data_IF_637878702699
#
_entry.id   IF_637878702699
#
_cell.length_a   1.000
_cell.length_b   1.000
_cell.length_c   1.000
_cell.angle_alpha   90.00
_cell.angle_beta   90.00
_cell.angle_gamma   90.00
#
_symmetry.space_group_name_H-M   'P 1'
#
loop_
_entity.id
_entity.type
_entity.pdbx_description
1 polymer ?
2 non-polymer ?
3 water ?
#
# COMPACT_ATOMS: atom_id res chain seq x y z
N UNK A 1 -35.31 -2.34 6.01
CA UNK A 1 -34.19 -2.36 5.02
C UNK A 1 -34.65 -1.71 3.74
N UNK A 2 -33.99 -2.03 2.63
CA UNK A 2 -34.36 -1.46 1.34
C UNK A 2 -35.65 -2.11 0.85
N UNK A 3 -36.64 -1.28 0.50
CA UNK A 3 -37.85 -1.73 -0.13
C UNK A 3 -38.05 -0.88 -1.38
N UNK A 4 -37.31 -1.19 -2.42
CA UNK A 4 -37.28 -0.35 -3.62
C UNK A 4 -36.89 1.10 -3.27
N UNK A 5 -35.76 1.29 -2.62
CA UNK A 5 -35.24 2.65 -2.41
C UNK A 5 -33.73 2.66 -2.44
N UNK A 6 -33.13 3.87 -2.52
CA UNK A 6 -31.69 3.96 -2.60
C UNK A 6 -31.06 4.56 -1.35
N UNK A 7 -31.69 4.39 -0.20
CA UNK A 7 -31.04 4.88 1.03
C UNK A 7 -29.85 3.97 1.30
N UNK A 8 -28.66 4.55 1.29
CA UNK A 8 -27.44 3.75 1.45
C UNK A 8 -27.19 3.38 2.91
N UNK A 9 -26.79 2.12 3.10
CA UNK A 9 -26.28 1.57 4.37
C UNK A 9 -25.11 0.66 4.05
N UNK A 10 -24.35 0.21 5.06
CA UNK A 10 -23.30 -0.74 4.76
C UNK A 10 -23.83 -2.02 4.12
N UNK A 11 -25.00 -2.47 4.59
CA UNK A 11 -25.57 -3.65 4.01
C UNK A 11 -25.97 -3.46 2.55
N UNK A 12 -26.60 -2.33 2.21
CA UNK A 12 -26.91 -2.10 0.81
C UNK A 12 -25.62 -2.00 0.00
N UNK A 13 -24.61 -1.29 0.50
CA UNK A 13 -23.36 -1.14 -0.25
C UNK A 13 -22.72 -2.50 -0.55
N UNK A 14 -22.59 -3.38 0.44
CA UNK A 14 -21.95 -4.66 0.15
C UNK A 14 -22.77 -5.46 -0.90
N UNK A 15 -24.09 -5.31 -0.84
CA UNK A 15 -25.01 -5.99 -1.77
C UNK A 15 -24.81 -5.50 -3.21
N UNK A 16 -24.27 -4.29 -3.37
CA UNK A 16 -24.12 -3.69 -4.70
C UNK A 16 -22.79 -4.07 -5.33
N UNK A 17 -22.00 -4.86 -4.61
CA UNK A 17 -20.68 -5.30 -5.12
C UNK A 17 -20.79 -6.65 -5.83
N UNK A 18 -21.92 -6.95 -6.45
CA UNK A 18 -22.03 -8.15 -7.31
C UNK A 18 -20.92 -8.14 -8.34
N UNK A 19 -20.30 -9.28 -8.63
CA UNK A 19 -19.05 -9.25 -9.41
C UNK A 19 -19.25 -9.03 -10.88
N UNK A 20 -20.46 -9.25 -11.37
CA UNK A 20 -20.63 -9.37 -12.81
C UNK A 20 -21.24 -8.21 -13.59
N UNK A 21 -21.84 -7.24 -12.91
CA UNK A 21 -22.46 -6.14 -13.67
C UNK A 21 -21.42 -5.16 -14.25
N UNK A 22 -20.28 -4.97 -13.55
CA UNK A 22 -19.18 -4.08 -13.97
C UNK A 22 -19.64 -2.67 -14.25
N UNK A 23 -20.69 -2.24 -13.54
CA UNK A 23 -21.24 -0.90 -13.72
C UNK A 23 -20.45 0.03 -12.82
N UNK A 24 -19.65 0.94 -13.41
CA UNK A 24 -18.78 1.79 -12.61
C UNK A 24 -19.50 2.61 -11.58
N UNK A 25 -20.67 3.18 -11.89
CA UNK A 25 -21.34 4.01 -10.89
C UNK A 25 -21.85 3.21 -9.70
N UNK A 26 -22.28 1.97 -9.94
CA UNK A 26 -22.82 1.18 -8.87
C UNK A 26 -21.68 0.76 -7.94
N UNK A 27 -20.57 0.32 -8.53
CA UNK A 27 -19.44 -0.11 -7.73
C UNK A 27 -18.90 1.09 -6.98
N UNK A 28 -18.72 2.22 -7.67
CA UNK A 28 -18.18 3.43 -7.05
C UNK A 28 -19.07 3.94 -5.91
N UNK A 29 -20.38 3.96 -6.09
CA UNK A 29 -21.26 4.40 -4.99
C UNK A 29 -21.12 3.48 -3.79
N UNK A 30 -21.07 2.17 -4.02
CA UNK A 30 -20.99 1.22 -2.94
C UNK A 30 -19.61 1.26 -2.22
N UNK A 31 -18.54 1.22 -2.99
CA UNK A 31 -17.19 1.21 -2.38
C UNK A 31 -16.86 2.56 -1.75
N UNK A 32 -17.24 3.69 -2.36
CA UNK A 32 -17.03 4.98 -1.63
C UNK A 32 -17.87 5.03 -0.35
N UNK A 33 -19.09 4.49 -0.34
CA UNK A 33 -19.84 4.45 0.93
C UNK A 33 -19.03 3.73 2.02
N UNK A 34 -18.47 2.56 1.66
CA UNK A 34 -17.67 1.79 2.61
C UNK A 34 -16.40 2.57 3.02
N UNK A 35 -15.71 3.18 2.05
CA UNK A 35 -14.57 4.07 2.34
C UNK A 35 -14.93 5.14 3.38
N UNK A 36 -16.01 5.86 3.10
CA UNK A 36 -16.42 6.93 4.02
C UNK A 36 -16.84 6.41 5.39
N UNK A 37 -17.55 5.27 5.44
CA UNK A 37 -18.01 4.79 6.72
C UNK A 37 -16.84 4.27 7.56
N UNK A 38 -15.86 3.67 6.92
CA UNK A 38 -14.70 3.08 7.63
C UNK A 38 -13.62 4.10 7.96
N UNK A 39 -13.77 5.36 7.53
CA UNK A 39 -12.70 6.39 7.75
C UNK A 39 -12.46 6.55 9.23
N UNK A 40 -13.52 6.72 10.00
CA UNK A 40 -13.33 6.91 11.44
C UNK A 40 -14.13 5.95 12.33
N UNK A 41 -14.79 4.95 11.75
CA UNK A 41 -15.59 4.01 12.59
C UNK A 41 -15.03 2.59 12.59
N UNK A 42 -14.39 2.23 13.69
CA UNK A 42 -13.94 0.85 13.85
C UNK A 42 -15.07 -0.15 13.64
N UNK A 43 -16.30 0.18 14.04
CA UNK A 43 -17.38 -0.77 13.93
C UNK A 43 -17.70 -1.09 12.46
N UNK A 44 -17.53 -0.10 11.59
CA UNK A 44 -17.78 -0.30 10.16
C UNK A 44 -16.74 -1.22 9.55
N UNK A 45 -15.49 -1.12 10.01
CA UNK A 45 -14.48 -2.03 9.48
C UNK A 45 -14.81 -3.49 9.90
N UNK A 46 -15.29 -3.69 11.13
CA UNK A 46 -15.67 -5.03 11.52
C UNK A 46 -16.91 -5.52 10.78
N UNK A 47 -17.84 -4.63 10.53
CA UNK A 47 -19.09 -5.02 9.86
C UNK A 47 -18.88 -5.44 8.41
N UNK A 48 -18.03 -4.72 7.68
CA UNK A 48 -17.74 -5.12 6.30
C UNK A 48 -17.08 -6.49 6.26
N UNK A 49 -16.19 -6.77 7.23
CA UNK A 49 -15.64 -8.11 7.36
C UNK A 49 -16.73 -9.15 7.57
N UNK A 50 -17.66 -8.87 8.50
CA UNK A 50 -18.71 -9.82 8.81
C UNK A 50 -19.61 -10.07 7.60
N UNK A 51 -19.81 -9.04 6.78
CA UNK A 51 -20.69 -9.13 5.61
C UNK A 51 -19.95 -9.71 4.38
N UNK A 52 -18.71 -10.14 4.59
CA UNK A 52 -17.92 -10.80 3.55
C UNK A 52 -17.57 -9.84 2.43
N UNK A 53 -17.45 -8.56 2.78
CA UNK A 53 -17.21 -7.51 1.78
C UNK A 53 -15.77 -7.41 1.31
N UNK A 54 -14.82 -7.93 2.07
CA UNK A 54 -13.42 -7.75 1.69
C UNK A 54 -13.12 -8.49 0.38
N UNK A 55 -13.52 -9.77 0.30
CA UNK A 55 -13.31 -10.48 -0.97
C UNK A 55 -14.09 -9.83 -2.14
N UNK A 56 -15.28 -9.31 -1.86
CA UNK A 56 -16.03 -8.71 -2.95
C UNK A 56 -15.29 -7.49 -3.50
N UNK A 57 -14.66 -6.73 -2.62
CA UNK A 57 -13.88 -5.57 -3.10
C UNK A 57 -12.65 -6.00 -3.86
N UNK A 58 -11.90 -6.95 -3.31
CA UNK A 58 -10.72 -7.44 -4.03
C UNK A 58 -11.05 -7.95 -5.42
N UNK A 59 -12.21 -8.62 -5.57
CA UNK A 59 -12.60 -9.14 -6.90
C UNK A 59 -12.78 -8.01 -7.91
N UNK A 60 -13.19 -6.84 -7.45
CA UNK A 60 -13.44 -5.74 -8.36
C UNK A 60 -12.20 -4.93 -8.75
N UNK A 61 -11.02 -5.27 -8.25
CA UNK A 61 -9.78 -4.66 -8.72
C UNK A 61 -9.55 -5.01 -10.20
N UNK A 62 -10.24 -6.04 -10.71
CA UNK A 62 -10.16 -6.42 -12.13
C UNK A 62 -10.79 -5.35 -13.06
N UNK A 63 -11.59 -4.45 -12.50
CA UNK A 63 -12.33 -3.50 -13.30
C UNK A 63 -11.45 -2.33 -13.75
N UNK A 64 -11.29 -2.18 -15.07
CA UNK A 64 -10.34 -1.20 -15.62
C UNK A 64 -11.03 0.14 -15.77
N UNK A 65 -11.33 0.78 -14.66
CA UNK A 65 -11.97 2.07 -14.70
C UNK A 65 -11.37 2.82 -13.53
N UNK A 66 -10.87 4.05 -13.73
CA UNK A 66 -10.12 4.76 -12.68
C UNK A 66 -11.01 5.12 -11.50
N UNK A 67 -12.27 5.47 -11.77
CA UNK A 67 -13.16 5.76 -10.65
C UNK A 67 -13.42 4.54 -9.79
N UNK A 68 -13.65 3.39 -10.42
CA UNK A 68 -13.82 2.15 -9.69
C UNK A 68 -12.57 1.84 -8.86
N UNK A 69 -11.40 1.99 -9.47
CA UNK A 69 -10.19 1.59 -8.73
C UNK A 69 -9.92 2.52 -7.55
N UNK A 70 -10.17 3.82 -7.72
CA UNK A 70 -10.05 4.75 -6.59
C UNK A 70 -11.04 4.39 -5.48
N UNK A 71 -12.28 4.07 -5.84
CA UNK A 71 -13.23 3.72 -4.80
C UNK A 71 -12.83 2.43 -4.07
N UNK A 72 -12.46 1.39 -4.83
CA UNK A 72 -12.12 0.11 -4.23
C UNK A 72 -10.84 0.21 -3.38
N UNK A 73 -9.80 0.85 -3.92
CA UNK A 73 -8.53 0.95 -3.15
C UNK A 73 -8.65 1.88 -1.97
N UNK A 74 -9.41 2.97 -2.14
CA UNK A 74 -9.72 3.86 -0.99
C UNK A 74 -10.49 3.12 0.11
N UNK A 75 -11.50 2.33 -0.29
CA UNK A 75 -12.26 1.52 0.66
C UNK A 75 -11.34 0.54 1.41
N UNK A 76 -10.52 -0.17 0.68
CA UNK A 76 -9.67 -1.20 1.29
C UNK A 76 -8.63 -0.58 2.22
N UNK A 77 -8.10 0.60 1.89
CA UNK A 77 -7.14 1.25 2.78
C UNK A 77 -7.82 1.54 4.13
N UNK A 78 -9.05 2.07 4.06
CA UNK A 78 -9.77 2.41 5.30
C UNK A 78 -10.27 1.23 6.08
N UNK A 79 -10.53 0.12 5.39
CA UNK A 79 -10.95 -1.11 6.03
C UNK A 79 -9.86 -1.77 6.88
N UNK A 80 -8.60 -1.65 6.43
CA UNK A 80 -7.52 -2.33 7.15
C UNK A 80 -6.90 -1.46 8.22
N UNK A 81 -7.25 -0.18 8.26
CA UNK A 81 -6.66 0.71 9.26
C UNK A 81 -6.95 0.26 10.66
N UNK A 82 -5.89 -0.02 11.43
CA UNK A 82 -6.08 -0.42 12.84
C UNK A 82 -7.09 -1.58 13.00
N UNK A 83 -7.13 -2.49 12.05
CA UNK A 83 -8.00 -3.65 12.17
C UNK A 83 -7.27 -4.92 11.77
N UNK A 84 -6.75 -5.64 12.75
CA UNK A 84 -5.92 -6.77 12.45
C UNK A 84 -6.62 -7.89 11.69
N UNK A 85 -7.89 -8.14 12.01
CA UNK A 85 -8.61 -9.21 11.30
C UNK A 85 -8.69 -8.84 9.81
N UNK A 86 -8.89 -7.55 9.51
CA UNK A 86 -9.00 -7.17 8.12
C UNK A 86 -7.65 -7.22 7.41
N UNK A 87 -6.59 -6.82 8.12
CA UNK A 87 -5.26 -6.93 7.50
C UNK A 87 -4.95 -8.40 7.14
N UNK A 88 -5.21 -9.30 8.08
CA UNK A 88 -4.95 -10.71 7.88
C UNK A 88 -5.81 -11.27 6.75
N UNK A 89 -7.06 -10.81 6.66
CA UNK A 89 -7.93 -11.35 5.61
C UNK A 89 -7.51 -10.86 4.22
N UNK A 90 -7.14 -9.58 4.06
CA UNK A 90 -6.60 -9.14 2.77
C UNK A 90 -5.38 -9.99 2.37
N UNK A 91 -4.47 -10.25 3.31
CA UNK A 91 -3.28 -11.06 2.99
C UNK A 91 -3.66 -12.50 2.62
N UNK A 92 -4.59 -13.08 3.37
CA UNK A 92 -4.97 -14.48 3.19
C UNK A 92 -5.66 -14.70 1.85
N UNK A 93 -6.38 -13.68 1.36
CA UNK A 93 -7.12 -13.77 0.10
C UNK A 93 -6.24 -13.46 -1.12
N UNK A 94 -4.92 -13.43 -0.92
CA UNK A 94 -3.98 -13.05 -2.02
C UNK A 94 -4.25 -11.65 -2.54
N UNK A 95 -4.64 -10.80 -1.62
CA UNK A 95 -4.86 -9.38 -1.99
C UNK A 95 -3.57 -8.67 -2.34
N UNK A 96 -2.43 -9.04 -1.74
CA UNK A 96 -1.24 -8.25 -2.01
C UNK A 96 -0.79 -8.26 -3.49
N UNK A 97 -0.65 -9.45 -4.12
CA UNK A 97 -0.24 -9.43 -5.53
C UNK A 97 -1.26 -8.70 -6.42
N UNK A 98 -2.55 -8.84 -6.15
CA UNK A 98 -3.52 -8.14 -6.99
C UNK A 98 -3.40 -6.63 -6.82
N UNK A 99 -3.18 -6.18 -5.58
CA UNK A 99 -3.02 -4.76 -5.37
C UNK A 99 -1.75 -4.26 -6.05
N UNK A 100 -0.68 -5.04 -6.00
CA UNK A 100 0.57 -4.65 -6.66
C UNK A 100 0.43 -4.56 -8.17
N UNK A 101 -0.42 -5.43 -8.75
CA UNK A 101 -0.67 -5.34 -10.19
C UNK A 101 -1.34 -4.02 -10.53
N UNK A 102 -2.33 -3.61 -9.73
CA UNK A 102 -2.95 -2.34 -9.99
C UNK A 102 -1.93 -1.22 -9.81
N UNK A 103 -1.09 -1.32 -8.80
CA UNK A 103 -0.10 -0.26 -8.51
C UNK A 103 0.83 -0.06 -9.72
N UNK A 104 1.26 -1.17 -10.32
CA UNK A 104 2.10 -1.06 -11.53
C UNK A 104 1.38 -0.48 -12.76
N UNK A 105 0.11 -0.83 -12.93
CA UNK A 105 -0.64 -0.55 -14.15
C UNK A 105 -1.32 0.78 -14.15
N UNK A 106 -1.80 1.24 -13.01
CA UNK A 106 -2.60 2.48 -13.02
C UNK A 106 -1.80 3.70 -13.46
N UNK A 107 -2.49 4.63 -14.13
CA UNK A 107 -1.89 5.92 -14.41
C UNK A 107 -2.38 7.02 -13.46
N UNK A 108 -3.08 6.63 -12.40
CA UNK A 108 -3.65 7.60 -11.47
C UNK A 108 -2.81 7.71 -10.20
N UNK A 109 -2.26 8.89 -9.94
CA UNK A 109 -1.41 9.03 -8.74
C UNK A 109 -2.17 8.76 -7.46
N UNK A 110 -3.42 9.21 -7.35
CA UNK A 110 -4.12 9.03 -6.08
C UNK A 110 -4.34 7.54 -5.82
N UNK A 111 -4.62 6.75 -6.86
CA UNK A 111 -4.79 5.29 -6.67
C UNK A 111 -3.51 4.70 -6.10
N UNK A 112 -2.37 5.15 -6.62
CA UNK A 112 -1.09 4.67 -6.05
C UNK A 112 -0.90 5.04 -4.59
N UNK A 113 -1.36 6.22 -4.19
CA UNK A 113 -1.26 6.64 -2.77
C UNK A 113 -2.14 5.74 -1.92
N UNK A 114 -3.34 5.40 -2.42
CA UNK A 114 -4.24 4.55 -1.64
C UNK A 114 -3.66 3.16 -1.46
N UNK A 115 -3.13 2.58 -2.54
CA UNK A 115 -2.60 1.20 -2.48
C UNK A 115 -1.39 1.17 -1.55
N UNK A 116 -0.51 2.12 -1.70
CA UNK A 116 0.72 2.16 -0.92
C UNK A 116 0.39 2.44 0.61
N UNK A 117 -0.61 3.28 0.88
CA UNK A 117 -1.08 3.49 2.28
C UNK A 117 -1.70 2.21 2.85
N UNK A 118 -2.53 1.49 2.05
CA UNK A 118 -3.09 0.20 2.43
C UNK A 118 -1.97 -0.79 2.81
N UNK A 119 -0.97 -0.90 1.97
CA UNK A 119 0.14 -1.81 2.24
C UNK A 119 0.92 -1.41 3.49
N UNK A 120 1.09 -0.10 3.66
CA UNK A 120 1.70 0.37 4.87
C UNK A 120 0.89 -0.08 6.11
N UNK A 121 -0.45 0.01 6.04
CA UNK A 121 -1.28 -0.48 7.15
C UNK A 121 -1.08 -1.97 7.37
N UNK A 122 -1.06 -2.77 6.29
CA UNK A 122 -0.77 -4.21 6.46
C UNK A 122 0.55 -4.46 7.19
N UNK A 123 1.56 -3.68 6.83
CA UNK A 123 2.92 -3.96 7.29
C UNK A 123 3.15 -3.78 8.79
N UNK A 124 2.26 -3.09 9.48
CA UNK A 124 2.44 -2.89 10.92
C UNK A 124 2.00 -4.10 11.71
N UNK A 125 1.35 -5.07 11.07
CA UNK A 125 0.98 -6.31 11.77
C UNK A 125 2.16 -7.25 11.80
N UNK A 126 2.60 -7.64 12.99
CA UNK A 126 3.85 -8.40 13.12
C UNK A 126 3.80 -9.69 12.33
N UNK A 127 2.60 -10.26 12.19
CA UNK A 127 2.47 -11.57 11.54
C UNK A 127 2.56 -11.47 10.02
N UNK A 128 2.48 -10.25 9.51
CA UNK A 128 2.50 -10.01 8.09
C UNK A 128 3.83 -9.48 7.56
N UNK A 129 4.84 -9.29 8.41
CA UNK A 129 6.07 -8.66 7.92
C UNK A 129 6.88 -9.53 6.97
N UNK A 130 7.04 -10.82 7.31
CA UNK A 130 7.75 -11.72 6.40
C UNK A 130 6.90 -11.94 5.16
N UNK A 131 5.58 -12.07 5.30
CA UNK A 131 4.73 -12.22 4.12
C UNK A 131 4.87 -11.01 3.18
N UNK A 132 4.92 -9.79 3.73
CA UNK A 132 5.11 -8.62 2.91
C UNK A 132 6.46 -8.59 2.21
N UNK A 133 7.49 -9.11 2.87
CA UNK A 133 8.79 -9.23 2.20
C UNK A 133 8.67 -10.19 1.01
N UNK A 134 8.08 -11.37 1.21
CA UNK A 134 7.89 -12.34 0.13
C UNK A 134 7.10 -11.74 -1.03
N UNK A 135 5.99 -11.08 -0.70
CA UNK A 135 5.02 -10.68 -1.72
C UNK A 135 5.38 -9.35 -2.37
N UNK A 136 5.93 -8.42 -1.58
CA UNK A 136 5.93 -7.01 -2.02
C UNK A 136 7.30 -6.33 -2.09
N UNK A 137 8.34 -6.91 -1.49
CA UNK A 137 9.63 -6.23 -1.39
C UNK A 137 10.14 -5.80 -2.76
N UNK A 138 10.15 -6.73 -3.71
CA UNK A 138 10.73 -6.44 -5.00
C UNK A 138 9.94 -5.39 -5.79
N UNK A 139 8.61 -5.50 -5.81
CA UNK A 139 7.77 -4.56 -6.56
C UNK A 139 7.91 -3.18 -5.94
N UNK A 140 7.85 -3.09 -4.60
CA UNK A 140 7.94 -1.75 -3.98
C UNK A 140 9.31 -1.07 -4.25
N UNK A 141 10.38 -1.86 -4.21
CA UNK A 141 11.76 -1.34 -4.44
C UNK A 141 11.91 -0.88 -5.88
N UNK A 142 11.46 -1.73 -6.81
CA UNK A 142 11.74 -1.41 -8.21
C UNK A 142 10.77 -0.41 -8.80
N UNK A 143 9.51 -0.44 -8.37
CA UNK A 143 8.55 0.50 -8.92
C UNK A 143 8.52 1.88 -8.27
N UNK A 144 8.82 1.94 -6.96
CA UNK A 144 8.74 3.20 -6.25
C UNK A 144 10.07 3.73 -5.73
N UNK A 145 10.77 2.95 -4.92
CA UNK A 145 11.93 3.50 -4.23
C UNK A 145 13.03 3.87 -5.21
N UNK A 146 13.45 2.92 -6.02
CA UNK A 146 14.52 3.17 -6.98
C UNK A 146 14.26 4.36 -7.92
N UNK A 147 13.13 4.37 -8.64
CA UNK A 147 12.89 5.49 -9.57
C UNK A 147 12.74 6.86 -8.88
N UNK A 148 12.08 6.94 -7.72
CA UNK A 148 11.88 8.25 -7.09
C UNK A 148 13.16 8.79 -6.46
N UNK A 149 14.02 7.88 -6.01
CA UNK A 149 15.21 8.29 -5.26
C UNK A 149 16.15 9.24 -6.01
N UNK A 150 16.28 9.05 -7.30
CA UNK A 150 17.29 9.75 -8.14
C UNK A 150 18.64 9.04 -8.18
N UNK A 151 18.73 7.87 -7.55
CA UNK A 151 19.95 7.10 -7.53
C UNK A 151 20.06 6.28 -8.85
N UNK A 152 21.26 6.11 -9.39
CA UNK A 152 22.52 6.77 -9.05
C UNK A 152 22.65 8.15 -9.68
N UNK A 153 23.19 9.08 -8.90
CA UNK A 153 23.26 10.46 -9.38
C UNK A 153 24.04 10.57 -10.66
N UNK A 154 25.15 9.86 -10.70
CA UNK A 154 26.12 10.00 -11.78
C UNK A 154 25.61 9.43 -13.08
N UNK A 155 24.41 8.80 -13.05
CA UNK A 155 23.77 8.28 -14.25
C UNK A 155 22.66 9.17 -14.76
N UNK A 156 22.44 10.29 -14.07
CA UNK A 156 21.42 11.30 -14.42
C UNK A 156 20.11 10.69 -14.87
N UNK A 157 19.46 9.94 -13.97
CA UNK A 157 18.17 9.32 -14.31
C UNK A 157 17.08 10.35 -14.53
N UNK A 158 16.20 10.10 -15.52
CA UNK A 158 15.09 11.00 -15.78
C UNK A 158 14.13 11.04 -14.58
N UNK A 159 13.31 12.09 -14.49
CA UNK A 159 12.25 12.13 -13.47
C UNK A 159 11.15 11.13 -13.81
N UNK A 160 10.35 10.70 -12.82
CA UNK A 160 9.23 9.79 -13.07
C UNK A 160 7.88 10.48 -12.86
N UNK A 161 7.16 10.65 -13.96
CA UNK A 161 5.96 11.46 -13.97
C UNK A 161 4.80 10.79 -13.28
N UNK A 162 4.96 9.53 -12.89
CA UNK A 162 3.86 8.83 -12.23
C UNK A 162 4.17 8.44 -10.79
N UNK A 163 5.05 9.22 -10.15
CA UNK A 163 5.35 9.07 -8.72
C UNK A 163 5.40 10.45 -8.11
N UNK A 164 5.23 10.52 -6.80
CA UNK A 164 5.43 11.76 -6.05
C UNK A 164 5.84 11.43 -4.62
N UNK A 165 6.11 12.49 -3.86
CA UNK A 165 6.58 12.34 -2.51
C UNK A 165 5.64 11.49 -1.64
N UNK A 166 4.33 11.70 -1.76
CA UNK A 166 3.40 10.94 -0.89
C UNK A 166 3.50 9.44 -1.13
N UNK A 167 3.65 9.05 -2.40
CA UNK A 167 3.73 7.61 -2.71
C UNK A 167 5.06 7.05 -2.16
N UNK A 168 6.15 7.79 -2.37
CA UNK A 168 7.45 7.38 -1.83
C UNK A 168 7.41 7.28 -0.30
N UNK A 169 6.79 8.27 0.35
CA UNK A 169 6.65 8.28 1.81
C UNK A 169 5.92 7.03 2.34
N UNK A 170 4.77 6.74 1.73
CA UNK A 170 4.05 5.54 2.10
C UNK A 170 4.89 4.29 2.01
N UNK A 171 5.64 4.17 0.92
CA UNK A 171 6.46 2.98 0.67
C UNK A 171 7.62 2.92 1.67
N UNK A 172 8.20 4.07 2.01
CA UNK A 172 9.24 4.02 3.07
C UNK A 172 8.67 3.61 4.43
N UNK A 173 7.40 3.94 4.70
CA UNK A 173 6.74 3.51 5.93
C UNK A 173 6.55 2.00 5.91
N UNK A 174 6.09 1.50 4.77
CA UNK A 174 5.96 0.05 4.51
C UNK A 174 7.24 -0.66 4.79
N UNK A 175 8.29 -0.20 4.13
CA UNK A 175 9.61 -0.87 4.25
C UNK A 175 10.17 -0.72 5.65
N UNK A 176 9.92 0.41 6.31
CA UNK A 176 10.38 0.55 7.70
C UNK A 176 9.80 -0.56 8.57
N UNK A 177 8.49 -0.78 8.45
CA UNK A 177 7.87 -1.84 9.21
C UNK A 177 8.45 -3.18 8.81
N UNK A 178 8.60 -3.39 7.51
CA UNK A 178 9.11 -4.72 7.07
C UNK A 178 10.52 -4.98 7.58
N UNK A 179 11.32 -3.93 7.72
CA UNK A 179 12.72 -4.11 8.14
C UNK A 179 12.89 -4.50 9.60
N UNK A 180 11.79 -4.48 10.36
CA UNK A 180 11.79 -5.02 11.74
C UNK A 180 11.49 -6.52 11.83
N UNK A 181 11.45 -7.18 10.68
CA UNK A 181 11.24 -8.62 10.65
C UNK A 181 12.50 -9.23 11.23
N UNK A 182 12.53 -10.54 11.30
CA UNK A 182 13.71 -11.20 11.81
C UNK A 182 14.84 -11.31 10.81
N UNK A 183 15.87 -12.03 11.18
CA UNK A 183 17.07 -12.02 10.38
C UNK A 183 16.92 -12.46 8.93
N UNK A 184 16.13 -13.49 8.68
CA UNK A 184 16.03 -13.94 7.30
C UNK A 184 15.31 -12.89 6.47
N UNK A 185 14.30 -12.25 7.03
CA UNK A 185 13.62 -11.16 6.33
C UNK A 185 14.52 -9.96 6.07
N UNK A 186 15.29 -9.57 7.06
CA UNK A 186 16.23 -8.47 6.87
C UNK A 186 17.29 -8.80 5.82
N UNK A 187 17.76 -10.06 5.77
CA UNK A 187 18.77 -10.44 4.75
C UNK A 187 18.17 -10.26 3.35
N UNK A 188 16.93 -10.69 3.15
CA UNK A 188 16.30 -10.50 1.85
C UNK A 188 16.24 -9.03 1.47
N UNK A 189 15.84 -8.18 2.39
CA UNK A 189 15.79 -6.75 2.06
C UNK A 189 17.15 -6.15 1.82
N UNK A 190 18.13 -6.53 2.64
CA UNK A 190 19.49 -6.00 2.46
C UNK A 190 20.05 -6.32 1.06
N UNK A 191 19.72 -7.52 0.58
CA UNK A 191 20.21 -8.03 -0.70
C UNK A 191 19.34 -7.68 -1.90
N UNK A 192 18.28 -6.89 -1.70
CA UNK A 192 17.43 -6.51 -2.81
C UNK A 192 18.15 -5.41 -3.60
N UNK A 193 18.49 -5.71 -4.85
CA UNK A 193 19.41 -4.85 -5.56
C UNK A 193 18.93 -3.41 -5.61
N UNK A 194 19.81 -2.52 -5.19
CA UNK A 194 19.50 -1.10 -5.30
C UNK A 194 18.70 -0.49 -4.13
N UNK A 195 18.15 -1.31 -3.23
CA UNK A 195 17.32 -0.74 -2.16
C UNK A 195 18.13 0.14 -1.20
N UNK A 196 19.16 -0.44 -0.59
CA UNK A 196 19.99 0.32 0.33
C UNK A 196 20.61 1.53 -0.34
N UNK A 197 21.22 1.33 -1.53
CA UNK A 197 21.84 2.47 -2.22
C UNK A 197 20.86 3.62 -2.47
N UNK A 198 19.63 3.30 -2.88
CA UNK A 198 18.64 4.33 -3.19
C UNK A 198 18.19 5.06 -1.94
N UNK A 199 18.03 4.35 -0.83
CA UNK A 199 17.58 5.01 0.41
C UNK A 199 18.69 5.95 0.89
N UNK A 200 19.93 5.47 0.83
CA UNK A 200 21.08 6.29 1.25
C UNK A 200 21.16 7.56 0.41
N UNK A 201 20.97 7.40 -0.91
CA UNK A 201 21.04 8.53 -1.76
C UNK A 201 19.94 9.54 -1.45
N UNK A 202 18.73 9.05 -1.18
CA UNK A 202 17.63 9.95 -0.86
C UNK A 202 17.97 10.77 0.37
N UNK A 203 18.44 10.08 1.42
CA UNK A 203 18.77 10.73 2.68
C UNK A 203 19.77 11.85 2.40
N UNK A 204 20.84 11.52 1.64
CA UNK A 204 21.90 12.53 1.42
C UNK A 204 21.39 13.68 0.58
N UNK A 205 20.49 13.39 -0.36
CA UNK A 205 19.94 14.48 -1.18
C UNK A 205 19.12 15.46 -0.35
N UNK A 206 18.42 14.95 0.66
CA UNK A 206 17.60 15.84 1.50
C UNK A 206 18.46 16.70 2.42
N UNK A 207 19.64 16.22 2.77
CA UNK A 207 20.57 17.05 3.52
C UNK A 207 21.08 18.20 2.65
N UNK A 208 21.55 17.86 1.45
CA UNK A 208 22.10 18.87 0.56
C UNK A 208 21.06 19.87 0.11
N UNK A 209 19.81 19.42 0.00
CA UNK A 209 18.72 20.28 -0.45
C UNK A 209 18.01 21.00 0.72
N UNK A 210 18.59 20.95 1.91
CA UNK A 210 18.04 21.65 3.12
C UNK A 210 16.57 21.31 3.39
N UNK A 211 16.30 20.00 3.47
CA UNK A 211 14.98 19.52 3.89
C UNK A 211 15.17 18.70 5.17
N UNK A 212 15.50 19.36 6.28
CA UNK A 212 15.87 18.64 7.50
C UNK A 212 14.69 17.94 8.17
N UNK A 213 13.47 18.33 7.84
CA UNK A 213 12.31 17.70 8.49
C UNK A 213 11.59 16.67 7.61
N UNK A 214 12.26 16.22 6.55
CA UNK A 214 11.63 15.31 5.59
C UNK A 214 11.29 13.99 6.27
N UNK A 215 10.01 13.61 6.28
CA UNK A 215 9.55 12.44 7.04
C UNK A 215 9.90 11.11 6.32
N UNK A 216 10.05 11.17 5.01
CA UNK A 216 10.53 9.99 4.33
C UNK A 216 12.00 9.71 4.70
N UNK A 217 12.82 10.77 4.80
CA UNK A 217 14.21 10.58 5.29
C UNK A 217 14.22 9.92 6.66
N UNK A 218 13.34 10.34 7.57
CA UNK A 218 13.27 9.67 8.88
C UNK A 218 13.02 8.18 8.73
N UNK A 219 12.09 7.81 7.84
CA UNK A 219 11.85 6.36 7.63
C UNK A 219 13.08 5.68 7.05
N UNK A 220 13.72 6.35 6.08
CA UNK A 220 14.93 5.77 5.45
C UNK A 220 16.05 5.47 6.48
N UNK A 221 16.29 6.43 7.37
CA UNK A 221 17.30 6.24 8.44
C UNK A 221 16.97 5.02 9.27
N UNK A 222 15.68 4.85 9.62
CA UNK A 222 15.27 3.68 10.41
C UNK A 222 15.47 2.37 9.67
N UNK A 223 15.03 2.34 8.41
CA UNK A 223 15.25 1.15 7.58
C UNK A 223 16.73 0.82 7.56
N UNK A 224 17.56 1.86 7.37
CA UNK A 224 19.02 1.65 7.20
C UNK A 224 19.62 1.20 8.53
N UNK A 225 19.11 1.67 9.69
CA UNK A 225 19.65 1.06 10.94
C UNK A 225 19.34 -0.40 11.06
N UNK A 226 18.14 -0.74 10.63
CA UNK A 226 17.71 -2.13 10.73
C UNK A 226 18.42 -3.05 9.76
N UNK A 227 18.86 -2.55 8.60
CA UNK A 227 19.39 -3.37 7.52
C UNK A 227 20.89 -3.30 7.28
N UNK A 228 21.50 -2.15 7.61
CA UNK A 228 22.87 -1.89 7.14
C UNK A 228 23.93 -2.49 8.06
N UNK A 229 24.00 -3.82 8.08
CA UNK A 229 25.07 -4.50 8.84
C UNK A 229 25.43 -5.71 7.98
N UNK A 230 26.64 -6.22 8.15
CA UNK A 230 26.96 -7.53 7.55
C UNK A 230 27.55 -8.48 8.60
N UNK A 231 27.50 -9.80 8.36
CA UNK A 231 28.15 -10.75 9.25
C UNK A 231 29.48 -11.16 8.69
N UNK A 232 30.45 -11.29 9.57
CA UNK A 232 31.82 -11.58 9.14
C UNK A 232 31.88 -12.99 8.60
N UNK A 233 32.68 -13.16 7.54
CA UNK A 233 32.72 -14.42 6.77
C UNK A 233 33.42 -15.53 7.54
X LIG B 1 0.39 10.32 4.07
X LIG B 1 0.31 11.71 3.80
X LIG B 1 -0.54 9.56 3.12
X LIG B 1 -0.45 8.22 3.53
X LIG B 1 -0.09 9.69 1.65
X LIG B 1 -1.08 8.94 0.91
X LIG C 1 -15.20 -20.37 -10.26
X LIG C 1 -13.87 -19.97 -9.98
X LIG C 1 -16.25 -19.57 -9.47
X LIG C 1 -16.27 -20.00 -8.13
X LIG C 1 -17.65 -19.81 -10.05
X LIG C 1 -18.61 -19.13 -9.26
#
# INVERSE_FOLDING_TARGET
>A
GSNADMEMTLERAVSMLEADHMLPSRISAAATFIQHECFQKSEARKRVNQLRGILKLLQLLKVQNEDVQRAVCGALRNLVFEDNDNKLEVAELNGVPRLLQVLKQTRDLETKKQITGLLWNLSSNDKLKNLMITEALLTLTENIIIPFSGWPEGDYPKANGLLDFDIFYNVTGCLRNMSSAGADGRKAMRRCDGLIDSLVHYVRGTIADYQPDDKATENCVCILHNLSYQLEA
>B hetero
1 GOL C1 O1 C2 O2 C3 O3
>C hetero
1 GOL C1 O1 C2 O2 C3 O3
#
